data_IF_801279417946
#
_entry.id   IF_801279417946
#
_cell.length_a   1.000
_cell.length_b   1.000
_cell.length_c   1.000
_cell.angle_alpha   90.00
_cell.angle_beta   90.00
_cell.angle_gamma   90.00
#
_symmetry.space_group_name_H-M   'P 1'
#
loop_
_entity.id
_entity.type
_entity.pdbx_description
1 polymer ?
#
# COMPACT_ATOMS: atom_id res chain seq x y z
N UNK A 1 2.56 33.56 -77.58
CA UNK A 1 3.79 33.70 -76.09
C UNK A 1 3.39 35.25 -76.07
N UNK A 2 3.17 35.28 -74.63
CA UNK A 2 3.61 36.44 -73.56
C UNK A 2 3.12 37.79 -73.57
N UNK A 3 2.75 38.15 -72.70
CA UNK A 3 3.15 39.00 -71.89
C UNK A 3 1.95 39.83 -70.66
N UNK A 4 1.90 39.30 -69.66
CA UNK A 4 0.98 39.82 -68.70
C UNK A 4 1.91 40.97 -68.03
N UNK A 5 1.13 42.27 -68.75
CA UNK A 5 1.33 43.44 -67.74
C UNK A 5 0.14 44.07 -67.53
N UNK A 6 -0.63 44.51 -66.68
CA UNK A 6 -1.52 44.74 -66.32
C UNK A 6 -1.51 46.44 -66.11
N UNK A 7 -1.99 47.00 -67.72
CA UNK A 7 -1.55 48.57 -67.78
C UNK A 7 -2.99 49.02 -67.09
N UNK A 8 -2.35 49.88 -66.28
CA UNK A 8 -3.17 50.70 -64.68
C UNK A 8 -3.99 51.65 -65.77
N UNK A 9 -4.92 51.90 -66.53
CA UNK A 9 -6.31 52.39 -67.00
C UNK A 9 -7.14 52.22 -67.14
N UNK A 10 -7.82 52.02 -66.30
CA UNK A 10 -9.27 51.94 -66.33
C UNK A 10 -9.81 51.45 -64.84
N UNK A 11 -10.27 52.59 -64.34
CA UNK A 11 -10.89 52.19 -62.78
C UNK A 11 -9.73 52.48 -61.50
N UNK A 12 -9.24 53.13 -61.34
CA UNK A 12 -9.04 54.06 -59.94
C UNK A 12 -8.68 53.43 -58.73
N UNK A 13 -8.27 52.16 -58.64
CA UNK A 13 -7.87 51.30 -57.58
C UNK A 13 -6.23 50.71 -57.93
N UNK A 14 -5.59 51.83 -57.17
CA UNK A 14 -3.59 51.04 -57.00
C UNK A 14 -3.69 50.53 -55.87
N UNK A 15 -4.46 51.38 -54.74
CA UNK A 15 -3.92 51.25 -53.28
C UNK A 15 -4.63 49.91 -52.62
N UNK A 16 -4.00 48.92 -52.19
CA UNK A 16 -4.52 48.00 -51.15
C UNK A 16 -4.92 48.49 -50.11
N UNK A 17 -6.50 49.33 -50.06
CA UNK A 17 -6.58 49.87 -49.00
C UNK A 17 -7.05 48.82 -47.87
N UNK A 18 -7.55 49.01 -46.45
CA UNK A 18 -7.42 48.53 -45.62
C UNK A 18 -8.91 47.57 -45.55
N UNK A 19 -9.42 48.26 -46.31
CA UNK A 19 -11.04 47.45 -46.93
C UNK A 19 -10.71 46.07 -47.51
N UNK A 20 -9.36 46.48 -48.33
CA UNK A 20 -9.05 45.06 -49.42
C UNK A 20 -8.27 43.49 -48.59
N UNK A 21 -7.70 44.20 -47.34
CA UNK A 21 -7.03 43.02 -45.95
C UNK A 21 -8.26 42.96 -45.73
N UNK A 22 -8.05 41.30 -45.25
CA UNK A 22 -9.23 40.99 -44.64
C UNK A 22 -9.48 41.52 -43.42
N UNK A 23 -10.51 41.73 -42.25
CA UNK A 23 -10.61 42.12 -41.60
C UNK A 23 -9.50 41.85 -40.01
N UNK A 24 -8.86 42.58 -39.28
CA UNK A 24 -8.32 42.17 -37.86
C UNK A 24 -8.69 41.08 -37.50
N UNK A 25 -8.29 40.02 -37.22
CA UNK A 25 -8.56 38.46 -36.51
C UNK A 25 -9.94 38.86 -36.28
N UNK A 26 -11.10 38.26 -36.68
CA UNK A 26 -11.80 38.45 -36.14
C UNK A 26 -12.50 37.69 -34.39
N UNK A 27 -13.26 38.12 -33.97
CA UNK A 27 -13.83 38.08 -32.40
C UNK A 27 -13.76 36.67 -32.92
N UNK A 28 -14.03 35.30 -33.34
CA UNK A 28 -13.55 34.20 -33.46
C UNK A 28 -12.15 33.60 -33.79
N UNK A 29 -11.32 34.57 -34.48
CA UNK A 29 -9.84 34.23 -33.89
C UNK A 29 -9.67 34.92 -32.66
N UNK A 30 -9.64 35.44 -32.45
CA UNK A 30 -9.51 36.21 -30.97
C UNK A 30 -10.20 35.47 -29.94
N UNK A 31 -10.87 34.22 -29.75
CA UNK A 31 -11.58 33.88 -29.29
C UNK A 31 -10.59 31.99 -28.77
N UNK A 32 -10.15 32.10 -30.04
CA UNK A 32 -9.95 30.61 -30.87
C UNK A 32 -7.92 30.83 -29.89
N UNK A 33 -7.68 32.39 -30.06
CA UNK A 33 -6.46 32.41 -29.64
C UNK A 33 -6.12 32.50 -27.53
N UNK A 34 -7.49 32.35 -26.95
CA UNK A 34 -7.34 32.29 -25.40
C UNK A 34 -7.41 30.74 -25.10
N UNK A 35 -8.15 29.77 -25.86
CA UNK A 35 -8.05 28.39 -26.14
C UNK A 35 -6.66 27.83 -25.90
N UNK A 36 -6.22 27.83 -26.79
CA UNK A 36 -4.50 27.05 -27.61
C UNK A 36 -3.52 27.17 -26.58
N UNK A 37 -3.82 27.93 -25.66
CA UNK A 37 -2.39 28.41 -24.61
C UNK A 37 -2.88 28.96 -23.08
N UNK A 38 -3.77 28.52 -22.85
CA UNK A 38 -4.13 28.51 -21.39
C UNK A 38 -3.18 27.54 -20.25
N UNK A 39 -2.94 27.94 -19.59
CA UNK A 39 -2.03 27.40 -18.38
C UNK A 39 -2.97 26.98 -17.19
N UNK A 40 -3.54 26.11 -16.61
CA UNK A 40 -4.34 25.75 -15.34
C UNK A 40 -3.58 25.41 -14.13
N UNK A 41 -3.38 25.75 -12.93
CA UNK A 41 -2.83 24.79 -12.33
C UNK A 41 -3.86 25.51 -10.63
N UNK A 42 -3.27 24.05 -9.42
CA UNK A 42 -4.16 24.32 -8.75
C UNK A 42 -3.44 24.51 -6.95
N UNK A 43 -3.17 25.12 -5.92
CA UNK A 43 -2.39 24.83 -4.59
C UNK A 43 -2.88 23.60 -4.10
N UNK A 44 -3.81 23.14 -4.17
CA UNK A 44 -4.61 22.41 -3.55
C UNK A 44 -5.23 21.06 -4.62
N UNK A 45 -6.17 20.08 -3.84
CA UNK A 45 -6.03 19.30 -4.80
C UNK A 45 -8.16 19.42 -5.43
N UNK A 46 -8.01 19.03 -6.74
CA UNK A 46 -8.83 18.90 -7.70
C UNK A 46 -9.72 17.64 -7.11
N UNK A 47 -11.79 17.90 -6.81
CA UNK A 47 -12.11 16.62 -7.08
C UNK A 47 -13.36 16.53 -7.77
N UNK A 48 -13.93 15.41 -7.68
CA UNK A 48 -15.09 15.02 -8.67
C UNK A 48 -15.57 14.15 -7.65
N UNK A 49 -16.64 14.36 -7.11
CA UNK A 49 -17.67 13.65 -6.34
C UNK A 49 -19.05 13.64 -6.24
N UNK A 50 -20.17 12.77 -6.49
CA UNK A 50 -21.28 13.28 -6.63
C UNK A 50 -22.40 14.49 -7.19
N UNK A 51 -21.62 14.59 -8.64
CA UNK A 51 -21.92 15.59 -9.65
C UNK A 51 -21.30 16.90 -9.20
N UNK A 52 -20.48 16.84 -7.90
CA UNK A 52 -19.89 18.29 -7.46
C UNK A 52 -18.63 18.49 -7.79
N UNK A 53 -17.81 19.00 -8.68
CA UNK A 53 -16.33 19.98 -8.56
C UNK A 53 -15.89 20.52 -7.51
N UNK A 54 -14.44 19.82 -7.04
CA UNK A 54 -14.24 21.06 -6.00
C UNK A 54 -12.58 21.16 -5.97
N UNK A 55 -12.15 22.36 -5.85
CA UNK A 55 -10.92 22.85 -5.97
C UNK A 55 -10.46 23.31 -4.36
N UNK A 56 -9.83 22.37 -3.51
CA UNK A 56 -9.28 23.07 -2.17
C UNK A 56 -8.59 24.07 -1.89
N UNK A 57 -7.85 24.37 -2.85
CA UNK A 57 -6.79 25.53 -2.96
C UNK A 57 -7.05 26.35 -4.27
N UNK A 58 -6.76 27.64 -4.11
CA UNK A 58 -6.23 28.87 -5.24
C UNK A 58 -6.07 27.77 -6.48
N UNK A 59 -7.12 28.18 -7.49
CA UNK A 59 -6.80 28.27 -8.84
C UNK A 59 -6.35 29.39 -9.47
N UNK A 60 -4.81 29.14 -10.64
CA UNK A 60 -4.29 29.87 -11.22
C UNK A 60 -4.39 29.36 -12.54
N UNK A 61 -4.99 30.54 -13.46
CA UNK A 61 -5.03 30.29 -14.69
C UNK A 61 -4.07 31.85 -15.39
N UNK A 62 -2.99 31.52 -16.29
CA UNK A 62 -2.28 32.22 -17.09
C UNK A 62 -2.73 31.81 -18.66
N UNK A 63 -3.49 33.23 -19.20
CA UNK A 63 -3.47 33.15 -20.82
C UNK A 63 -2.39 34.27 -21.48
N UNK A 64 -2.19 34.21 -22.30
CA UNK A 64 -2.48 35.63 -23.37
C UNK A 64 -3.30 36.30 -23.62
N UNK A 65 -2.92 37.86 -23.26
CA UNK A 65 -3.81 38.85 -23.75
C UNK A 65 -3.93 39.53 -24.69
N UNK A 66 -5.12 40.14 -25.49
CA UNK A 66 -4.95 40.35 -26.90
C UNK A 66 -3.94 41.10 -27.15
N UNK A 67 -3.00 42.03 -26.00
CA UNK A 67 -1.82 42.61 -26.63
C UNK A 67 -1.02 41.68 -26.39
N UNK A 68 -0.79 40.39 -26.80
CA UNK A 68 0.35 39.44 -26.46
C UNK A 68 1.12 39.16 -24.93
N UNK A 69 0.41 39.91 -24.09
CA UNK A 69 1.21 39.62 -22.36
C UNK A 69 0.51 38.86 -21.83
N UNK A 70 1.50 38.03 -21.44
CA UNK A 70 0.82 36.57 -19.88
C UNK A 70 0.23 37.43 -18.65
N UNK A 71 -1.22 37.25 -18.95
CA UNK A 71 -1.86 37.62 -17.56
C UNK A 71 -2.27 36.42 -16.86
N UNK A 72 -2.51 36.66 -15.29
CA UNK A 72 -3.12 35.72 -14.55
C UNK A 72 -4.19 36.04 -13.75
N UNK A 73 -5.07 35.34 -13.71
CA UNK A 73 -6.17 34.85 -12.83
C UNK A 73 -6.00 33.76 -11.99
N UNK A 74 -7.27 34.51 -10.78
CA UNK A 74 -6.63 33.88 -9.38
C UNK A 74 -8.10 33.00 -9.27
N UNK A 75 -8.69 31.86 -9.03
CA UNK A 75 -10.01 31.53 -8.08
C UNK A 75 -9.75 31.04 -6.74
N UNK A 76 -10.68 31.65 -5.74
CA UNK A 76 -10.33 30.99 -4.48
C UNK A 76 -10.91 29.89 -4.46
N UNK A 77 -10.20 29.05 -3.11
CA UNK A 77 -10.73 27.40 -2.92
C UNK A 77 -11.98 27.34 -2.97
N UNK A 78 -12.92 26.74 -3.59
CA UNK A 78 -14.85 26.57 -4.05
C UNK A 78 -15.04 25.33 -4.39
N UNK A 79 -16.02 24.87 -4.82
CA UNK A 79 -16.87 24.19 -5.80
C UNK A 79 -17.80 24.40 -6.31
N UNK A 80 -18.11 23.94 -7.28
CA UNK A 80 -19.53 24.22 -8.30
C UNK A 80 -20.16 23.03 -8.71
N UNK A 81 -21.64 22.69 -8.32
CA UNK A 81 -22.23 21.16 -8.64
C UNK A 81 -23.05 21.65 -9.91
N UNK A 82 -22.08 20.64 -10.64
CA UNK A 82 -23.22 20.49 -11.91
C UNK A 82 -24.14 19.79 -12.39
N UNK A 83 -25.15 19.73 -12.94
CA UNK A 83 -26.47 18.74 -13.33
C UNK A 83 -25.26 18.14 -14.51
N UNK A 84 -26.56 17.15 -14.71
CA UNK A 84 -26.74 16.59 -16.35
C UNK A 84 -26.54 18.04 -17.34
N UNK A 85 -25.43 17.21 -18.32
CA UNK A 85 -25.26 18.09 -19.77
C UNK A 85 -24.98 19.56 -19.47
N UNK A 86 -24.65 19.76 -17.81
CA UNK A 86 -23.83 21.25 -17.06
C UNK A 86 -22.28 21.19 -17.39
N UNK A 87 -21.38 22.15 -18.38
CA UNK A 87 -20.11 22.61 -18.22
C UNK A 87 -19.46 23.50 -17.17
N UNK A 88 -18.60 23.15 -16.31
CA UNK A 88 -17.91 24.49 -15.51
C UNK A 88 -17.05 25.19 -16.33
N UNK A 89 -16.85 26.60 -16.17
CA UNK A 89 -15.78 27.34 -16.98
C UNK A 89 -15.88 29.00 -16.19
N UNK A 90 -14.69 29.33 -16.63
CA UNK A 90 -14.59 30.66 -15.83
C UNK A 90 -14.38 32.06 -17.12
N UNK A 91 -14.92 32.87 -16.79
CA UNK A 91 -14.83 34.47 -17.83
C UNK A 91 -13.43 35.13 -17.33
N UNK A 92 -12.53 34.82 -18.40
CA UNK A 92 -10.92 35.20 -17.81
C UNK A 92 -11.59 37.05 -18.03
N UNK A 93 -10.55 37.46 -17.48
CA UNK A 93 -10.07 39.19 -17.52
C UNK A 93 -8.86 39.59 -17.75
N UNK A 94 -8.47 40.10 -18.90
CA UNK A 94 -7.72 40.67 -19.06
C UNK A 94 -6.54 41.53 -17.91
N UNK A 95 -7.37 41.69 -16.91
CA UNK A 95 -6.86 42.21 -15.53
C UNK A 95 -6.14 41.46 -15.06
N UNK A 96 -4.27 41.71 -15.01
CA UNK A 96 -3.65 40.91 -14.35
C UNK A 96 -4.01 40.82 -12.72
N UNK A 97 -3.80 39.60 -12.38
CA UNK A 97 -4.43 39.32 -11.03
C UNK A 97 -5.88 39.75 -10.70
N UNK A 98 -6.53 39.64 -11.30
CA UNK A 98 -7.92 39.53 -11.07
C UNK A 98 -8.46 38.30 -10.78
N UNK A 99 -9.48 37.99 -9.54
CA UNK A 99 -10.35 37.06 -9.04
C UNK A 99 -11.34 36.97 -9.51
N UNK A 100 -11.33 36.10 -10.17
CA UNK A 100 -12.73 35.32 -11.26
C UNK A 100 -13.40 34.38 -10.29
N UNK A 101 -14.76 33.76 -10.87
CA UNK A 101 -14.98 33.18 -10.16
C UNK A 101 -15.57 31.56 -11.23
N UNK A 102 -15.68 30.83 -10.42
CA UNK A 102 -16.16 29.42 -11.43
C UNK A 102 -17.77 29.72 -11.88
N UNK A 103 -18.15 29.78 -12.90
CA UNK A 103 -19.22 29.70 -13.50
C UNK A 103 -19.98 28.32 -14.12
N UNK A 104 -21.26 28.03 -14.18
CA UNK A 104 -21.91 26.83 -15.11
C UNK A 104 -22.80 27.09 -16.15
N UNK A 105 -23.09 26.65 -17.24
CA UNK A 105 -24.14 26.31 -18.20
C UNK A 105 -24.63 24.96 -18.55
N UNK A 106 -25.60 25.06 -19.28
CA UNK A 106 -26.07 23.80 -19.77
C UNK A 106 -25.77 23.92 -20.87
N UNK A 107 -25.41 22.63 -21.89
CA UNK A 107 -24.95 22.75 -22.88
C UNK A 107 -26.04 21.59 -23.67
N UNK A 108 -26.90 21.53 -24.34
CA UNK A 108 -27.42 20.74 -25.54
C UNK A 108 -27.92 20.54 -26.69
N UNK A 109 -28.34 19.84 -27.55
CA UNK A 109 -28.63 19.71 -28.95
C UNK A 109 -29.02 20.85 -29.61
N UNK A 110 -28.29 22.08 -30.26
CA UNK A 110 -28.75 22.91 -30.98
C UNK A 110 -29.00 24.17 -29.95
N UNK A 111 -28.89 24.27 -28.47
CA UNK A 111 -28.07 25.26 -27.89
C UNK A 111 -27.35 26.30 -28.24
N UNK A 112 -27.42 27.61 -27.83
CA UNK A 112 -26.20 28.52 -28.10
C UNK A 112 -24.77 28.03 -27.54
N UNK A 113 -23.77 28.18 -28.28
CA UNK A 113 -22.40 27.70 -28.03
C UNK A 113 -21.64 28.79 -26.84
N UNK A 114 -22.23 28.79 -25.72
CA UNK A 114 -21.94 29.51 -24.44
C UNK A 114 -20.38 29.16 -24.40
N UNK A 115 -19.65 28.28 -25.09
CA UNK A 115 -18.05 27.99 -25.16
C UNK A 115 -17.61 28.83 -25.80
N UNK A 116 -17.93 29.15 -27.17
CA UNK A 116 -17.57 29.80 -28.17
C UNK A 116 -17.18 31.47 -27.82
N UNK A 117 -17.45 32.03 -26.39
CA UNK A 117 -17.58 33.32 -26.41
C UNK A 117 -16.23 33.54 -25.81
N UNK A 118 -15.57 35.38 -26.14
CA UNK A 118 -14.09 35.28 -26.53
C UNK A 118 -13.37 35.01 -25.18
N UNK A 119 -13.94 34.96 -23.88
CA UNK A 119 -13.11 35.34 -22.61
C UNK A 119 -13.56 33.95 -21.70
N UNK A 120 -14.41 33.11 -22.54
CA UNK A 120 -14.35 31.84 -22.13
C UNK A 120 -13.33 30.78 -21.62
N UNK A 121 -12.93 30.18 -20.85
CA UNK A 121 -12.12 29.34 -20.41
C UNK A 121 -13.10 27.96 -19.86
N UNK A 122 -12.93 27.47 -20.55
CA UNK A 122 -13.95 25.87 -20.22
C UNK A 122 -13.21 24.82 -19.29
N UNK A 123 -13.61 24.26 -17.83
CA UNK A 123 -12.73 23.39 -17.01
C UNK A 123 -13.20 22.14 -17.71
N UNK A 124 -14.35 21.78 -17.68
CA UNK A 124 -14.97 20.41 -18.15
C UNK A 124 -16.40 20.13 -17.95
N UNK A 125 -16.93 18.98 -18.42
CA UNK A 125 -18.65 18.80 -18.68
C UNK A 125 -18.72 17.54 -17.70
N UNK A 126 -20.13 17.72 -17.17
CA UNK A 126 -20.59 16.40 -16.13
C UNK A 126 -21.42 15.58 -17.17
N UNK A 127 -21.54 14.18 -17.63
CA UNK A 127 -22.79 13.26 -17.85
C UNK A 127 -22.63 12.68 -16.90
N UNK A 128 -24.06 12.89 -16.83
CA UNK A 128 -24.73 12.19 -15.56
C UNK A 128 -25.45 10.95 -15.77
N UNK A 129 -24.76 9.95 -17.04
CA UNK A 129 -25.13 8.65 -17.20
C UNK A 129 -24.40 7.61 -16.71
N UNK A 130 -22.90 7.96 -16.55
CA UNK A 130 -21.62 7.47 -15.71
C UNK A 130 -21.64 8.60 -14.67
N UNK A 131 -21.86 9.62 -14.51
CA UNK A 131 -21.56 10.67 -13.11
C UNK A 131 -20.06 10.72 -13.63
N UNK A 132 -19.12 10.86 -14.65
CA UNK A 132 -18.19 11.51 -14.86
C UNK A 132 -18.49 12.58 -14.96
N UNK A 133 -17.29 13.71 -14.66
CA UNK A 133 -16.25 14.86 -15.03
C UNK A 133 -15.32 14.40 -16.32
N UNK A 134 -15.51 15.30 -17.56
CA UNK A 134 -14.48 14.92 -18.70
C UNK A 134 -14.26 16.71 -18.63
N UNK A 135 -13.02 16.49 -17.96
CA UNK A 135 -12.04 17.76 -17.86
C UNK A 135 -11.55 18.06 -18.92
N UNK A 136 -11.27 19.41 -19.80
CA UNK A 136 -10.92 19.98 -20.70
C UNK A 136 -9.56 20.61 -20.10
N UNK A 137 -9.36 21.73 -19.54
CA UNK A 137 -8.65 22.80 -19.38
C UNK A 137 -7.54 21.62 -17.92
N UNK A 138 -8.76 21.00 -17.16
CA UNK A 138 -7.85 20.55 -16.17
C UNK A 138 -7.73 19.24 -16.38
N UNK A 139 -7.36 18.52 -17.15
CA UNK A 139 -6.83 17.26 -17.84
C UNK A 139 -6.00 16.73 -17.02
N UNK A 140 -4.49 18.10 -16.65
CA UNK A 140 -3.32 17.41 -16.19
C UNK A 140 -3.61 17.78 -15.27
N UNK A 141 -4.30 18.38 -14.61
CA UNK A 141 -4.24 18.24 -13.16
C UNK A 141 -4.72 16.96 -12.06
N UNK A 142 -5.93 16.73 -12.92
CA UNK A 142 -6.38 15.46 -12.72
C UNK A 142 -5.55 14.18 -12.61
N UNK A 143 -4.70 14.30 -13.66
CA UNK A 143 -3.64 12.80 -14.74
C UNK A 143 -2.55 13.15 -13.18
N UNK A 144 -2.34 14.30 -12.70
CA UNK A 144 -1.01 14.34 -11.49
C UNK A 144 -1.82 14.01 -10.36
N UNK A 145 -3.33 13.64 -10.22
CA UNK A 145 -4.05 13.62 -8.66
C UNK A 145 -4.25 12.28 -8.25
N UNK A 146 -4.61 11.41 -9.72
CA UNK A 146 -4.82 10.06 -9.82
C UNK A 146 -3.41 8.75 -9.54
N UNK A 147 -2.56 9.66 -10.02
CA UNK A 147 -1.17 9.22 -9.63
C UNK A 147 -1.55 9.31 -7.75
N UNK A 148 -1.35 9.97 -6.87
CA UNK A 148 -1.49 10.39 -5.71
C UNK A 148 -2.15 8.97 -5.03
N UNK A 149 -3.31 8.18 -5.17
CA UNK A 149 -3.53 7.01 -4.70
C UNK A 149 -2.85 5.50 -5.16
N UNK A 150 -2.15 6.00 -6.44
CA UNK A 150 -1.11 4.62 -6.78
C UNK A 150 -0.14 4.41 -6.56
N UNK A 151 0.51 5.42 -5.53
CA UNK A 151 2.13 5.64 -5.12
C UNK A 151 1.79 6.08 -4.00
N UNK A 152 3.15 5.08 -2.92
CA UNK A 152 3.63 6.12 -1.80
C UNK A 152 4.32 6.77 -1.93
N UNK A 153 3.82 7.85 -1.00
CA UNK A 153 3.97 9.35 -1.02
C UNK A 153 5.93 9.30 -0.99
N UNK A 154 6.59 10.06 -1.42
CA UNK A 154 8.18 10.37 -0.83
C UNK A 154 8.39 10.47 0.80
N UNK A 155 7.51 11.39 1.06
CA UNK A 155 7.47 11.57 2.58
C UNK A 155 7.25 10.38 3.38
N UNK A 156 6.77 9.66 3.13
CA UNK A 156 6.80 7.58 3.99
C UNK A 156 7.44 7.49 3.71
N UNK A 157 9.25 8.08 3.12
CA UNK A 157 10.08 7.38 2.67
C UNK A 157 11.25 8.28 4.09
N UNK A 158 10.72 7.42 5.53
CA UNK A 158 12.11 8.01 6.20
C UNK A 158 13.34 7.68 6.23
N UNK A 159 14.43 7.80 7.30
CA UNK A 159 15.73 7.29 7.79
C UNK A 159 14.95 5.80 7.69
N UNK A 160 16.04 5.15 7.23
CA UNK A 160 15.96 3.35 7.46
C UNK A 160 14.36 2.75 7.21
N UNK A 161 13.83 3.43 6.13
CA UNK A 161 12.01 2.53 6.02
C UNK A 161 12.54 1.94 4.80
N UNK A 162 12.07 0.48 4.83
CA UNK A 162 11.31 -0.35 3.77
C UNK A 162 9.63 -0.25 3.17
N UNK A 163 9.62 -0.49 2.17
CA UNK A 163 8.29 -1.05 2.03
C UNK A 163 7.85 -2.44 1.54
N UNK A 164 6.72 -2.53 2.32
CA UNK A 164 5.88 -3.74 2.40
C UNK A 164 4.64 -3.97 2.53
N UNK A 165 3.88 -5.08 1.77
CA UNK A 165 2.71 -5.00 1.82
C UNK A 165 1.96 -6.26 2.49
N UNK A 166 0.77 -5.92 2.56
CA UNK A 166 0.03 -6.92 4.26
C UNK A 166 -1.47 -7.43 2.98
N UNK A 167 -1.45 -6.42 2.19
CA UNK A 167 -2.77 -7.08 1.10
C UNK A 167 -2.11 -6.78 -0.18
N UNK A 168 -2.80 -6.95 -1.17
CA UNK A 168 -1.94 -7.03 -2.57
C UNK A 168 -2.82 -6.18 -3.17
N UNK A 169 -1.58 -5.16 -3.76
CA UNK A 169 -1.19 -3.71 -4.58
C UNK A 169 -1.38 -2.82 -3.26
N UNK A 170 -1.38 -2.71 -2.07
CA UNK A 170 -1.26 -1.92 -0.72
C UNK A 170 0.37 -1.76 -0.09
N UNK A 171 1.20 -0.96 -1.16
CA UNK A 171 2.47 -1.09 -0.63
C UNK A 171 2.63 0.12 0.29
N UNK A 172 2.84 -0.25 1.87
CA UNK A 172 3.21 0.51 3.15
C UNK A 172 4.98 0.97 3.48
N UNK A 173 4.76 1.90 4.64
CA UNK A 173 6.38 2.06 5.21
C UNK A 173 6.32 1.62 6.02
N UNK A 174 7.54 0.71 6.22
CA UNK A 174 7.82 -0.08 7.47
C UNK A 174 9.04 0.51 7.84
N UNK A 175 9.74 1.71 9.25
CA UNK A 175 10.37 2.01 9.69
C UNK A 175 11.47 0.55 10.59
N UNK A 176 12.77 0.20 10.18
CA UNK A 176 13.41 -0.41 10.49
C UNK A 176 14.55 -0.03 11.91
N UNK A 177 13.97 0.09 13.14
CA UNK A 177 15.23 0.58 13.91
C UNK A 177 16.18 0.03 14.09
N UNK A 178 17.06 0.02 15.12
CA UNK A 178 18.68 -0.60 15.30
C UNK A 178 18.55 -1.72 15.80
N UNK A 179 19.20 -2.94 15.33
CA UNK A 179 19.13 -4.23 15.98
C UNK A 179 17.32 -5.05 15.62
N UNK A 180 17.20 -4.90 14.27
CA UNK A 180 15.92 -5.32 13.81
C UNK A 180 16.40 -6.06 12.61
N UNK A 181 15.63 -7.31 12.45
CA UNK A 181 15.66 -7.98 11.07
C UNK A 181 14.04 -8.07 10.75
N UNK A 182 13.79 -7.73 9.60
CA UNK A 182 12.99 -8.02 8.95
C UNK A 182 12.40 -9.52 8.44
N UNK A 183 11.25 -9.54 9.24
CA UNK A 183 10.63 -11.06 8.44
C UNK A 183 9.18 -11.30 9.04
N UNK A 184 8.69 -12.26 9.25
CA UNK A 184 7.43 -12.52 9.37
C UNK A 184 7.38 -14.09 10.58
N UNK A 185 6.46 -13.67 11.52
CA UNK A 185 6.15 -14.99 12.54
C UNK A 185 4.83 -15.37 12.31
N UNK A 186 4.80 -16.54 12.84
CA UNK A 186 3.73 -17.60 12.83
C UNK A 186 2.39 -16.45 12.96
N UNK A 187 1.10 -16.57 12.35
CA UNK A 187 0.40 -15.61 12.29
C UNK A 187 0.24 -14.17 12.35
N UNK A 188 1.23 -13.51 12.14
CA UNK A 188 2.51 -12.36 11.81
C UNK A 188 2.09 -11.56 10.63
N UNK A 189 1.78 -10.24 10.15
CA UNK A 189 2.31 -9.75 9.14
C UNK A 189 3.78 -9.64 9.03
N UNK A 190 4.26 -8.92 8.07
CA UNK A 190 5.89 -8.63 7.78
C UNK A 190 5.88 -7.43 8.65
N UNK A 191 7.11 -7.67 9.49
CA UNK A 191 7.36 -6.42 10.78
C UNK A 191 9.06 -6.72 10.59
N UNK A 192 9.82 -5.37 11.49
CA UNK A 192 10.86 -5.66 11.76
C UNK A 192 10.75 -5.83 13.64
N UNK A 193 11.52 -7.16 12.79
CA UNK A 193 11.27 -8.26 14.33
C UNK A 193 12.37 -7.95 15.15
N UNK A 194 12.06 -7.99 16.77
CA UNK A 194 12.88 -7.67 17.71
C UNK A 194 13.75 -9.17 18.20
N UNK A 195 15.31 -9.05 18.77
CA UNK A 195 15.91 -10.13 18.56
C UNK A 195 15.22 -11.24 19.60
N UNK A 196 14.61 -11.42 20.19
CA UNK A 196 13.69 -12.06 21.11
C UNK A 196 12.60 -12.85 20.23
N UNK A 197 11.91 -12.08 19.08
CA UNK A 197 11.11 -12.71 17.99
C UNK A 197 11.68 -13.94 17.15
N UNK A 198 12.96 -13.11 16.90
CA UNK A 198 13.68 -13.87 15.97
C UNK A 198 14.15 -15.23 16.42
N UNK A 199 14.53 -15.21 18.07
CA UNK A 199 14.73 -15.87 18.43
C UNK A 199 13.66 -16.67 18.61
N UNK A 200 12.37 -16.58 19.05
CA UNK A 200 11.14 -17.20 19.09
C UNK A 200 11.00 -17.92 17.83
N UNK A 201 11.55 -17.32 16.60
CA UNK A 201 11.22 -18.72 15.31
C UNK A 201 12.71 -19.49 15.04
N UNK A 202 13.84 -19.11 15.50
CA UNK A 202 14.50 -20.20 15.37
C UNK A 202 14.66 -20.76 16.82
N UNK A 203 13.97 -20.94 17.76
CA UNK A 203 13.83 -21.64 18.67
C UNK A 203 13.89 -23.32 18.22
N UNK A 204 13.17 -23.13 17.26
CA UNK A 204 12.79 -25.17 16.68
C UNK A 204 14.15 -25.67 16.17
N UNK A 205 15.25 -24.94 16.11
CA UNK A 205 16.33 -25.82 15.18
C UNK A 205 17.30 -26.08 16.48
N UNK A 206 17.69 -25.54 17.45
CA UNK A 206 19.10 -26.27 18.37
C UNK A 206 19.03 -26.14 19.65
N UNK A 207 18.42 -27.21 20.25
CA UNK A 207 19.11 -27.43 21.46
C UNK A 207 18.45 -27.26 22.73
N UNK A 208 17.41 -26.12 22.97
CA UNK A 208 16.91 -25.69 23.85
C UNK A 208 15.81 -26.74 24.35
N UNK A 209 15.95 -26.84 25.86
CA UNK A 209 15.00 -27.45 26.65
C UNK A 209 13.72 -27.18 26.67
N UNK A 210 12.76 -27.84 26.30
CA UNK A 210 11.03 -27.67 26.12
C UNK A 210 10.55 -28.18 27.20
N UNK A 211 9.80 -27.51 27.86
CA UNK A 211 8.59 -27.92 28.95
C UNK A 211 7.68 -28.50 28.45
N UNK A 212 7.32 -29.37 28.99
CA UNK A 212 5.87 -30.28 28.81
C UNK A 212 5.27 -29.95 29.81
N UNK A 213 4.21 -29.67 29.96
CA UNK A 213 2.91 -29.42 30.76
C UNK A 213 2.65 -31.40 30.90
N UNK A 214 2.57 -31.78 31.87
CA UNK A 214 1.76 -32.72 32.13
C UNK A 214 0.23 -33.24 31.97
N UNK A 215 0.27 -34.35 31.38
CA UNK A 215 -1.25 -34.57 31.07
C UNK A 215 -1.33 -36.45 31.60
N UNK A 216 -2.29 -36.31 31.59
CA UNK A 216 -2.76 -37.96 31.32
C UNK A 216 -2.17 -38.90 30.70
N UNK A 217 -1.83 -38.34 29.30
CA UNK A 217 -1.11 -38.77 27.97
C UNK A 217 -0.44 -37.52 27.66
N UNK A 218 0.90 -37.96 27.34
CA UNK A 218 1.82 -37.22 27.02
C UNK A 218 2.56 -37.63 25.64
N UNK A 219 2.78 -36.63 24.64
CA UNK A 219 3.24 -36.93 23.18
C UNK A 219 4.21 -36.14 23.21
N UNK A 220 5.80 -36.34 23.73
CA UNK A 220 7.04 -36.05 23.12
C UNK A 220 7.13 -35.53 21.84
N UNK A 221 6.79 -34.21 21.50
CA UNK A 221 7.41 -33.89 19.88
C UNK A 221 8.53 -32.93 19.83
N UNK A 222 9.50 -34.52 19.17
CA UNK A 222 11.19 -34.26 19.43
C UNK A 222 11.39 -33.37 18.39
N UNK A 223 10.59 -32.73 17.50
CA UNK A 223 10.92 -31.61 16.38
C UNK A 223 10.88 -30.42 17.36
N UNK A 224 9.89 -29.98 18.73
CA UNK A 224 9.89 -28.98 19.61
C UNK A 224 11.31 -28.82 20.12
N UNK A 225 12.52 -29.79 20.22
CA UNK A 225 13.50 -29.57 20.92
C UNK A 225 14.31 -31.01 21.02
N UNK A 226 15.54 -31.04 21.65
CA UNK A 226 16.10 -32.36 21.57
C UNK A 226 16.73 -32.53 23.00
N UNK A 227 15.94 -31.59 24.05
CA UNK A 227 16.25 -31.67 25.31
C UNK A 227 14.79 -31.25 25.54
N UNK A 228 13.86 -31.93 26.82
CA UNK A 228 12.72 -31.69 27.07
C UNK A 228 13.12 -31.57 28.60
N UNK A 229 11.57 -31.33 29.05
CA UNK A 229 11.72 -31.48 30.80
C UNK A 229 10.52 -31.41 31.10
N UNK A 230 9.62 -32.32 32.51
CA UNK A 230 8.63 -32.66 32.80
C UNK A 230 8.27 -32.68 34.33
N UNK A 231 7.78 -32.04 34.86
CA UNK A 231 7.41 -32.29 36.26
C UNK A 231 6.10 -32.55 36.39
N UNK A 232 5.93 -34.18 37.32
CA UNK A 232 4.59 -34.71 37.55
C UNK A 232 4.15 -33.84 38.35
N UNK A 233 2.68 -33.93 38.47
CA UNK A 233 1.52 -33.54 39.05
C UNK A 233 0.43 -34.59 39.10
N UNK A 234 1.17 -35.84 38.78
CA UNK A 234 0.26 -36.79 39.09
C UNK A 234 0.53 -38.09 39.19
N UNK A 235 0.14 -39.02 39.77
CA UNK A 235 0.51 -40.39 39.67
C UNK A 235 1.43 -41.21 38.42
N UNK A 236 0.75 -41.19 37.45
CA UNK A 236 0.68 -42.02 36.05
C UNK A 236 0.39 -41.19 35.10
N UNK A 237 1.25 -41.33 33.93
CA UNK A 237 1.66 -40.61 33.30
C UNK A 237 1.46 -41.83 31.72
N UNK A 238 1.09 -41.69 30.76
CA UNK A 238 0.99 -42.47 29.67
C UNK A 238 1.44 -41.58 28.58
N UNK A 239 3.11 -42.13 28.25
CA UNK A 239 4.03 -41.22 26.99
C UNK A 239 4.11 -41.90 26.21
N UNK A 240 4.11 -41.20 24.88
CA UNK A 240 4.56 -41.32 23.70
C UNK A 240 5.58 -40.33 23.11
N UNK A 241 6.05 -41.02 21.93
CA UNK A 241 7.77 -40.03 21.19
C UNK A 241 6.78 -39.78 19.22
N UNK A 242 7.01 -38.70 19.12
CA UNK A 242 6.73 -38.10 17.87
C UNK A 242 7.41 -37.58 16.89
N UNK A 243 7.84 -37.33 15.59
CA UNK A 243 8.56 -36.65 14.80
C UNK A 243 10.36 -36.70 15.85
N UNK A 244 10.82 -38.57 15.64
CA UNK A 244 11.91 -38.41 15.74
C UNK A 244 12.72 -38.18 13.74
N UNK A 245 13.82 -37.45 14.20
CA UNK A 245 14.73 -37.76 13.22
C UNK A 245 16.03 -38.73 13.30
N UNK A 246 16.17 -39.40 12.40
CA UNK A 246 17.43 -40.51 12.01
C UNK A 246 18.60 -39.98 12.00
N UNK A 247 19.38 -40.83 13.37
CA UNK A 247 20.50 -40.67 13.99
C UNK A 247 20.38 -39.25 14.85
N UNK A 248 19.85 -38.92 15.50
CA UNK A 248 19.17 -38.08 16.37
C UNK A 248 19.80 -38.82 18.10
N UNK A 249 20.16 -37.94 18.82
CA UNK A 249 20.13 -37.80 20.20
C UNK A 249 19.00 -36.62 21.33
N UNK A 250 18.41 -37.84 22.08
CA UNK A 250 17.35 -37.00 22.29
C UNK A 250 17.13 -37.14 24.13
N UNK A 251 17.06 -36.22 24.97
CA UNK A 251 17.09 -36.08 26.23
C UNK A 251 15.51 -35.90 26.94
N UNK A 252 15.15 -36.47 27.76
CA UNK A 252 14.02 -36.51 28.64
C UNK A 252 14.41 -36.18 29.94
N UNK A 253 14.32 -34.96 30.74
CA UNK A 253 14.20 -35.49 32.10
C UNK A 253 12.95 -34.90 32.73
N UNK A 254 12.87 -35.90 33.82
CA UNK A 254 11.52 -36.40 34.49
C UNK A 254 11.81 -35.64 35.79
N UNK A 255 11.15 -34.63 36.55
CA UNK A 255 11.06 -34.59 37.95
C UNK A 255 10.06 -34.96 38.74
N UNK A 256 10.39 -35.89 39.68
CA UNK A 256 9.11 -36.30 40.99
C UNK A 256 8.23 -35.16 41.19
N UNK A 257 6.96 -35.54 41.32
CA UNK A 257 6.12 -34.78 42.37
C UNK A 257 6.57 -34.09 43.67
N UNK A 258 6.22 -33.56 44.69
CA UNK A 258 6.96 -33.32 45.87
C UNK A 258 6.36 -34.93 46.73
N UNK A 259 5.61 -35.18 46.49
CA UNK A 259 4.68 -36.77 47.06
C UNK A 259 5.69 -37.81 46.66
N UNK A 260 6.27 -37.83 45.45
CA UNK A 260 7.11 -38.90 44.83
C UNK A 260 6.42 -40.26 44.34
N UNK A 261 6.74 -41.54 43.71
CA UNK A 261 5.99 -42.38 43.73
C UNK A 261 5.66 -42.65 41.89
N UNK A 262 5.99 -41.22 41.32
CA UNK A 262 5.23 -41.10 40.44
C UNK A 262 5.93 -41.65 38.44
N UNK A 263 5.19 -42.69 37.73
CA UNK A 263 5.33 -43.15 36.95
C UNK A 263 4.70 -43.29 35.64
N UNK A 264 5.99 -43.33 34.69
CA UNK A 264 5.66 -43.63 33.57
C UNK A 264 5.62 -44.83 32.70
N UNK A 265 4.48 -44.60 31.55
CA UNK A 265 3.72 -45.93 31.15
C UNK A 265 4.43 -45.68 29.57
N UNK A 266 4.79 -46.57 28.99
CA UNK A 266 5.79 -46.02 27.74
C UNK A 266 4.69 -47.03 26.48
N UNK A 267 4.18 -46.29 25.64
CA UNK A 267 3.33 -46.32 24.24
C UNK A 267 4.32 -46.31 23.32
N UNK A 268 5.30 -46.01 23.34
CA UNK A 268 6.42 -46.06 22.23
C UNK A 268 7.14 -46.93 22.32
N UNK A 269 7.25 -47.98 21.71
CA UNK A 269 8.30 -49.14 21.51
C UNK A 269 9.82 -48.78 21.89
N UNK A 270 10.33 -48.82 22.74
CA UNK A 270 11.66 -48.17 23.21
C UNK A 270 13.04 -49.89 23.76
N UNK A 271 13.72 -49.68 23.30
CA UNK A 271 14.41 -50.73 23.26
C UNK A 271 15.58 -50.29 24.14
N UNK A 272 15.07 -50.71 25.27
CA UNK A 272 16.02 -50.33 26.87
C UNK A 272 17.53 -51.05 26.93
N UNK A 273 18.42 -50.20 27.51
CA UNK A 273 19.80 -51.01 27.99
C UNK A 273 19.10 -51.87 29.29
N UNK A 274 19.84 -53.53 28.78
CA UNK A 274 19.25 -54.19 29.79
C UNK A 274 17.67 -54.88 29.88
N UNK A 275 17.14 -54.36 28.63
CA UNK A 275 15.98 -55.37 28.21
C UNK A 275 14.83 -54.92 28.66
N UNK A 276 14.74 -54.30 29.88
CA UNK A 276 13.24 -53.93 30.45
C UNK A 276 13.35 -52.21 30.92
N UNK A 277 12.13 -51.66 30.63
CA UNK A 277 12.00 -50.20 30.94
C UNK A 277 12.60 -49.92 32.74
N UNK A 278 13.46 -48.81 32.71
CA UNK A 278 13.94 -48.84 34.12
C UNK A 278 12.86 -48.34 34.65
N UNK A 279 12.71 -48.36 36.18
CA UNK A 279 11.86 -47.65 37.32
C UNK A 279 12.64 -46.43 37.57
N UNK A 280 11.97 -45.49 37.71
CA UNK A 280 12.04 -44.27 38.29
C UNK A 280 12.31 -43.82 39.35
N UNK A 281 13.18 -42.95 39.61
CA UNK A 281 13.45 -42.34 41.09
C UNK A 281 12.31 -41.92 41.95
N UNK A 282 12.00 -43.16 42.85
CA UNK A 282 10.63 -42.73 43.57
C UNK A 282 10.62 -41.56 44.73
N UNK A 283 11.43 -41.07 45.14
CA UNK A 283 12.01 -40.07 45.73
C UNK A 283 11.52 -38.84 45.31
N UNK A 284 10.41 -37.60 46.46
CA UNK A 284 9.80 -36.45 45.81
C UNK A 284 10.62 -35.32 45.28
N UNK A 285 10.47 -35.22 44.35
CA UNK A 285 11.58 -34.02 43.66
C UNK A 285 12.42 -34.18 42.90
N UNK A 286 12.79 -35.73 43.10
CA UNK A 286 14.34 -36.16 42.43
C UNK A 286 14.03 -35.92 40.67
N UNK A 287 15.33 -35.87 39.88
CA UNK A 287 15.28 -35.74 38.63
C UNK A 287 15.93 -36.73 38.16
N UNK A 288 15.51 -37.69 37.27
CA UNK A 288 15.76 -38.68 36.34
C UNK A 288 16.11 -38.06 34.70
N UNK A 289 16.76 -38.31 34.25
CA UNK A 289 17.47 -37.81 32.46
C UNK A 289 17.60 -39.33 32.22
N UNK A 290 16.64 -39.30 31.20
CA UNK A 290 16.48 -40.74 30.36
C UNK A 290 16.73 -39.89 28.89
N UNK A 291 18.26 -41.09 28.36
CA UNK A 291 18.61 -40.22 27.06
C UNK A 291 18.15 -41.75 25.92
N UNK A 292 17.64 -41.24 24.56
CA UNK A 292 17.09 -41.58 23.32
C UNK A 292 17.80 -41.67 22.26
N UNK A 293 18.22 -42.70 21.57
CA UNK A 293 18.46 -42.71 20.59
C UNK A 293 18.03 -43.30 19.12
N UNK A 294 17.35 -42.28 18.28
CA UNK A 294 16.35 -43.21 16.77
C UNK A 294 17.50 -43.09 16.05
N UNK A 295 17.72 -44.72 16.02
CA UNK A 295 18.67 -45.12 14.71
C UNK A 295 18.10 -46.09 13.93
N UNK A 296 17.88 -46.43 12.44
CA UNK A 296 17.30 -47.32 12.10
C UNK A 296 15.41 -47.47 12.40
N UNK A 297 15.12 -46.38 12.11
CA UNK A 297 13.54 -46.86 12.57
C UNK A 297 13.12 -47.18 13.74
N UNK A 298 14.18 -47.56 15.09
CA UNK A 298 14.29 -48.00 16.22
C UNK A 298 14.90 -47.19 17.28
N UNK A 299 13.96 -46.99 18.49
CA UNK A 299 14.03 -46.43 19.57
C UNK A 299 15.13 -46.84 20.57
N UNK A 300 16.08 -46.40 20.95
CA UNK A 300 17.60 -46.84 22.25
C UNK A 300 17.21 -45.91 23.51
N UNK A 301 17.30 -46.85 24.51
CA UNK A 301 16.87 -45.76 25.40
C UNK A 301 17.96 -46.42 26.64
N UNK A 302 18.64 -45.61 27.51
CA UNK A 302 19.01 -45.52 28.44
C UNK A 302 18.64 -44.24 29.75
N UNK A 303 19.00 -44.63 30.93
CA UNK A 303 18.34 -43.52 32.33
C UNK A 303 19.67 -43.25 32.79
N UNK A 304 19.82 -42.51 33.37
CA UNK A 304 20.42 -41.79 34.89
C UNK A 304 19.82 -41.43 35.65
N UNK A 305 20.06 -41.87 36.92
CA UNK A 305 18.93 -41.54 37.93
C UNK A 305 19.22 -40.97 39.51
N UNK A 306 18.14 -40.61 39.92
CA UNK A 306 18.55 -40.10 41.48
C UNK A 306 19.14 -38.69 41.44
N UNK A 307 19.19 -37.47 40.49
CA UNK A 307 19.40 -36.37 40.82
C UNK A 307 18.77 -35.71 41.92
N UNK A 308 19.29 -35.91 43.29
CA UNK A 308 18.74 -34.97 44.40
C UNK A 308 19.11 -33.11 44.20
#
# INVERSE_FOLDING_TARGET
>A
MGTNHHTAWAAGTTSFTAAAMNPALASLDRAITYHKGALVGCDGTLSWAAGTLTWSGTLHIYFTSAAGNAVHNSVAAGSISLADSEFAYVTLSETNNAVITVSKAAIGAGSASGFMAYNILVLGYRNAADDNFYPAELAGVFAQMIAGSSFVEKAAFNAHTILYSVSDNTPAALTVDEQRIIGRKTGGNIAALTGAEVLGITQALDGRQHSITCADTVTVDWSAGGTQYMTFDRDAVTMSFSNPTAGGVYRLLLQQSSGGSDSITWSTTIKWRGGSAPTLTATGNAVDILTFRYINSAWYGDVSLNFA
#
